data_IF_633243567599
#
_entry.id   IF_633243567599
#
_cell.length_a   1.000
_cell.length_b   1.000
_cell.length_c   1.000
_cell.angle_alpha   90.00
_cell.angle_beta   90.00
_cell.angle_gamma   90.00
#
_symmetry.space_group_name_H-M   'P 1'
#
loop_
_entity.id
_entity.type
_entity.pdbx_description
1 polymer ?
#
# COMPACT_ATOMS: atom_id res chain seq x y z
N UNK A 1 -37.12 -16.21 -7.15
CA UNK A 1 -35.81 -15.30 -7.22
C UNK A 1 -36.18 -15.12 -5.68
N UNK A 2 -34.62 -14.80 -5.18
CA UNK A 2 -34.67 -13.91 -3.69
C UNK A 2 -33.63 -13.37 -3.63
N UNK A 3 -33.67 -12.50 -2.33
CA UNK A 3 -32.33 -12.16 -2.18
C UNK A 3 -31.22 -12.76 -1.35
N UNK A 4 -29.95 -12.39 -1.72
CA UNK A 4 -28.75 -13.08 -0.83
C UNK A 4 -27.75 -12.33 -0.34
N UNK A 5 -27.28 -12.64 0.64
CA UNK A 5 -25.82 -11.71 1.23
C UNK A 5 -25.07 -12.99 1.40
N UNK A 6 -23.98 -12.85 1.34
CA UNK A 6 -22.69 -13.60 1.14
C UNK A 6 -22.30 -13.33 2.92
N UNK A 7 -21.86 -14.79 3.91
CA UNK A 7 -21.23 -14.51 5.19
C UNK A 7 -20.11 -13.93 4.65
N UNK A 8 -19.48 -13.76 4.65
CA UNK A 8 -18.05 -13.22 4.54
C UNK A 8 -17.61 -12.52 3.73
N UNK A 9 -17.99 -12.06 2.21
CA UNK A 9 -17.79 -10.67 1.71
C UNK A 9 -18.43 -9.45 2.13
N UNK A 10 -19.81 -10.28 2.45
CA UNK A 10 -21.17 -9.42 3.43
C UNK A 10 -21.91 -8.37 0.98
N UNK A 11 -21.75 -9.45 0.43
CA UNK A 11 -21.94 -8.87 -0.44
C UNK A 11 -23.52 -9.20 -0.90
N UNK A 12 -23.98 -8.22 -1.14
CA UNK A 12 -25.68 -8.63 -0.74
C UNK A 12 -26.20 -8.16 -2.36
N UNK A 13 -27.19 -9.31 -3.00
CA UNK A 13 -27.35 -9.46 -4.27
C UNK A 13 -28.54 -9.73 -4.25
N UNK A 14 -29.49 -9.00 -5.17
CA UNK A 14 -31.09 -9.03 -5.40
C UNK A 14 -31.27 -9.49 -6.51
N UNK A 15 -32.68 -10.61 -5.62
CA UNK A 15 -33.51 -11.14 -7.34
C UNK A 15 -32.44 -12.06 -8.19
N UNK A 16 -31.73 -12.99 -7.38
CA UNK A 16 -31.06 -13.60 -7.87
C UNK A 16 -31.74 -15.33 -7.97
N UNK A 17 -31.11 -16.10 -8.63
CA UNK A 17 -31.92 -17.61 -9.05
C UNK A 17 -31.15 -18.62 -7.94
N UNK A 18 -31.73 -18.86 -6.69
CA UNK A 18 -31.22 -18.94 -5.71
C UNK A 18 -30.90 -20.56 -5.66
N UNK A 19 -30.80 -21.73 -6.38
CA UNK A 19 -30.04 -22.84 -6.80
C UNK A 19 -28.54 -22.86 -6.83
N UNK A 20 -28.07 -21.49 -7.58
CA UNK A 20 -26.43 -20.52 -7.86
C UNK A 20 -25.76 -20.92 -6.22
N UNK A 21 -26.57 -20.45 -5.04
CA UNK A 21 -26.14 -20.02 -3.98
C UNK A 21 -26.09 -20.68 -2.83
N UNK A 22 -25.03 -21.57 -2.07
CA UNK A 22 -25.04 -22.25 -1.45
C UNK A 22 -25.00 -21.91 0.10
N UNK A 23 -26.85 -22.51 0.77
CA UNK A 23 -26.81 -21.69 2.08
C UNK A 23 -25.68 -21.97 3.29
N UNK A 24 -24.97 -22.74 3.14
CA UNK A 24 -23.35 -22.58 3.97
C UNK A 24 -22.97 -21.03 3.81
N UNK A 25 -22.70 -20.53 2.26
CA UNK A 25 -22.19 -19.35 2.14
C UNK A 25 -22.80 -18.44 2.37
N UNK A 26 -24.47 -18.19 1.92
CA UNK A 26 -25.05 -17.31 1.71
C UNK A 26 -26.52 -17.44 2.32
N UNK A 27 -26.69 -16.22 3.35
CA UNK A 27 -28.31 -16.14 3.54
C UNK A 27 -29.28 -15.93 2.48
N UNK A 28 -30.55 -16.82 2.43
CA UNK A 28 -31.56 -16.34 1.41
C UNK A 28 -32.43 -15.66 2.23
N UNK A 29 -32.61 -14.48 1.27
CA UNK A 29 -34.08 -13.51 1.91
C UNK A 29 -33.32 -13.06 3.34
N UNK A 30 -31.92 -12.78 3.56
CA UNK A 30 -32.02 -11.58 4.86
C UNK A 30 -32.91 -10.38 5.24
N UNK A 31 -33.05 -10.54 6.38
CA UNK A 31 -33.47 -8.55 6.46
C UNK A 31 -32.88 -7.89 7.12
N UNK A 32 -32.68 -7.51 5.70
CA UNK A 32 -31.79 -5.89 5.51
C UNK A 32 -32.29 -4.48 6.53
N UNK A 33 -33.70 -4.71 7.14
CA UNK A 33 -34.25 -3.08 7.49
C UNK A 33 -32.79 -2.58 8.41
N UNK A 34 -32.49 -3.23 9.59
CA UNK A 34 -31.36 -3.28 10.53
C UNK A 34 -30.43 -2.56 10.01
N UNK A 35 -29.94 -2.70 9.13
CA UNK A 35 -28.67 -1.81 8.38
C UNK A 35 -28.86 -1.33 6.81
N UNK A 36 -29.99 -1.05 6.82
CA UNK A 36 -30.28 0.25 5.83
C UNK A 36 -29.70 1.46 5.68
N UNK A 37 -28.71 1.84 4.56
CA UNK A 37 -28.19 2.70 4.96
C UNK A 37 -27.02 2.78 5.70
N UNK A 38 -26.78 2.01 6.12
CA UNK A 38 -24.70 1.60 6.79
C UNK A 38 -23.97 0.83 6.11
N UNK A 39 -23.45 0.85 6.03
CA UNK A 39 -21.94 0.74 5.31
C UNK A 39 -21.35 -1.38 5.73
N UNK A 40 -21.22 -1.83 4.89
CA UNK A 40 -21.24 -3.15 5.47
C UNK A 40 -19.87 -3.58 5.93
N UNK A 41 -19.03 -3.00 6.25
CA UNK A 41 -17.99 -2.52 7.34
C UNK A 41 -18.44 -2.75 9.47
N UNK A 42 -19.55 -2.08 9.04
CA UNK A 42 -20.55 -2.05 9.90
C UNK A 42 -21.40 -3.29 10.34
N UNK A 43 -21.64 -4.00 9.53
CA UNK A 43 -22.58 -4.83 9.87
C UNK A 43 -22.27 -6.68 10.64
N UNK A 44 -22.74 -6.58 11.54
CA UNK A 44 -22.64 -7.92 11.91
C UNK A 44 -23.22 -8.97 11.68
N UNK A 45 -23.20 -10.04 11.39
CA UNK A 45 -23.48 -11.26 10.64
C UNK A 45 -23.65 -12.24 11.86
N UNK A 46 -24.94 -12.87 12.86
CA UNK A 46 -24.94 -13.46 13.57
C UNK A 46 -26.14 -15.04 13.11
N UNK A 47 -25.17 -16.26 13.01
CA UNK A 47 -26.51 -16.93 12.12
C UNK A 47 -26.72 -16.44 10.85
N UNK A 48 -28.12 -16.12 10.38
CA UNK A 48 -29.06 -15.58 9.58
C UNK A 48 -29.33 -13.94 9.96
N UNK A 49 -29.07 -13.60 10.85
CA UNK A 49 -29.69 -12.36 11.57
C UNK A 49 -28.26 -11.37 11.14
N UNK A 50 -28.77 -10.13 10.24
CA UNK A 50 -28.08 -9.56 10.11
C UNK A 50 -28.40 -8.10 10.74
N UNK A 51 -27.28 -7.39 12.12
CA UNK A 51 -27.45 -6.64 12.47
C UNK A 51 -26.60 -5.29 12.40
N UNK A 52 -26.90 -3.81 12.75
CA UNK A 52 -25.60 -3.10 12.92
C UNK A 52 -24.88 -3.23 14.29
N UNK A 53 -23.41 -2.72 13.80
CA UNK A 53 -22.62 -2.52 15.16
C UNK A 53 -23.16 -1.45 15.84
N UNK A 54 -22.86 -1.50 17.31
CA UNK A 54 -22.84 -0.21 18.47
C UNK A 54 -22.18 0.66 18.13
N UNK A 55 -22.08 2.30 18.71
CA UNK A 55 -21.17 2.94 18.47
C UNK A 55 -19.45 2.87 18.88
N UNK A 56 -19.41 1.46 19.48
CA UNK A 56 -18.22 1.36 20.34
C UNK A 56 -17.47 0.50 19.66
N UNK A 57 -18.55 -0.75 18.78
CA UNK A 57 -17.74 -1.58 17.80
C UNK A 57 -17.78 -0.96 16.49
N UNK A 58 -18.13 0.15 16.08
CA UNK A 58 -17.75 1.25 14.80
C UNK A 58 -16.57 1.99 15.27
N UNK A 59 -16.37 2.47 16.43
CA UNK A 59 -15.25 3.16 16.93
C UNK A 59 -14.19 2.12 16.57
N UNK A 60 -14.22 0.97 16.90
CA UNK A 60 -13.01 0.18 17.32
C UNK A 60 -12.54 -0.17 15.45
N UNK A 61 -13.85 -0.76 14.79
CA UNK A 61 -13.36 -1.00 13.39
C UNK A 61 -13.07 0.32 12.59
N UNK A 62 -13.01 1.41 12.50
CA UNK A 62 -12.48 2.71 12.21
C UNK A 62 -11.20 3.18 13.05
N UNK A 63 -11.31 2.92 13.88
CA UNK A 63 -9.76 2.81 14.76
C UNK A 63 -8.71 1.66 14.05
N UNK A 64 -9.36 0.38 14.15
CA UNK A 64 -8.20 -0.17 13.82
C UNK A 64 -8.19 -0.10 12.04
N UNK A 65 -8.85 0.30 11.40
CA UNK A 65 -8.56 0.81 10.05
C UNK A 65 -7.82 1.88 9.70
N UNK A 66 -7.37 2.75 10.71
CA UNK A 66 -6.66 4.13 11.24
C UNK A 66 -5.36 3.62 11.51
N UNK A 67 -5.35 2.65 11.82
CA UNK A 67 -3.98 2.17 12.42
C UNK A 67 -3.63 1.49 11.37
N UNK A 68 -4.31 0.47 10.87
CA UNK A 68 -3.24 0.15 9.38
C UNK A 68 -3.18 0.46 8.64
N UNK A 69 -3.86 1.89 8.23
CA UNK A 69 -3.02 3.09 7.53
C UNK A 69 -1.94 3.40 7.78
N UNK A 70 -2.07 3.80 8.79
CA UNK A 70 -1.06 5.21 9.77
C UNK A 70 0.34 3.90 9.64
N UNK A 71 0.22 2.66 9.81
CA UNK A 71 1.66 1.76 10.00
C UNK A 71 1.77 1.26 8.18
N UNK A 72 1.15 1.21 7.24
CA UNK A 72 1.39 1.24 5.65
C UNK A 72 1.71 2.41 5.25
N UNK A 73 1.46 4.05 5.92
CA UNK A 73 2.55 4.93 5.34
C UNK A 73 3.70 5.01 6.20
N UNK A 74 3.74 4.84 7.36
CA UNK A 74 5.11 4.42 8.01
C UNK A 74 6.34 3.44 7.26
N UNK A 75 5.60 2.29 7.05
CA UNK A 75 6.44 1.69 6.01
C UNK A 75 6.95 2.18 4.72
N UNK A 76 5.83 2.56 4.13
CA UNK A 76 6.18 3.55 2.91
C UNK A 76 7.52 4.81 2.89
N UNK A 77 6.98 5.46 4.40
CA UNK A 77 8.11 6.34 4.52
C UNK A 77 9.49 5.65 5.07
N UNK A 78 9.49 4.36 5.74
CA UNK A 78 10.97 3.62 5.93
C UNK A 78 11.52 3.13 4.54
N UNK A 79 10.72 2.91 3.43
CA UNK A 79 11.23 1.93 1.99
C UNK A 79 12.16 3.79 1.50
N UNK A 80 11.32 4.95 1.65
CA UNK A 80 11.55 6.14 1.01
C UNK A 80 12.65 6.42 1.91
N UNK A 81 13.04 6.42 2.47
CA UNK A 81 14.36 7.05 4.03
C UNK A 81 15.38 6.16 3.14
N UNK A 82 15.42 4.69 2.92
CA UNK A 82 16.32 3.75 2.84
C UNK A 82 16.70 4.62 1.19
N UNK A 83 15.84 4.80 0.43
CA UNK A 83 15.82 5.48 -1.19
C UNK A 83 16.36 6.46 -1.43
N UNK A 84 16.56 7.27 -0.31
CA UNK A 84 16.79 9.03 -0.17
C UNK A 84 18.34 8.85 0.33
N UNK A 85 18.35 8.06 1.07
CA UNK A 85 19.90 7.61 1.98
C UNK A 85 21.20 7.04 0.94
N UNK A 86 20.19 6.70 -0.20
CA UNK A 86 21.09 5.57 -0.88
C UNK A 86 21.29 6.54 -1.88
N UNK A 87 20.24 7.17 -2.25
CA UNK A 87 20.52 8.77 -3.49
C UNK A 87 21.87 9.69 -2.52
N UNK A 88 21.73 9.92 -1.41
CA UNK A 88 22.66 10.96 -0.80
C UNK A 88 24.02 10.12 -0.87
N UNK A 89 23.93 8.56 -0.48
CA UNK A 89 25.57 8.43 -0.22
C UNK A 89 26.32 8.27 -1.82
N UNK A 90 25.06 8.12 -2.94
CA UNK A 90 25.60 8.19 -4.06
C UNK A 90 26.25 9.63 -4.62
N UNK A 91 25.74 10.40 -4.67
CA UNK A 91 25.89 11.83 -4.74
C UNK A 91 27.22 11.88 -4.07
N UNK A 92 27.34 11.68 -2.08
CA UNK A 92 28.87 12.16 -1.90
C UNK A 92 29.83 11.04 -2.74
N UNK A 93 29.55 10.03 -2.71
CA UNK A 93 30.58 9.20 -3.22
C UNK A 93 31.43 9.68 -4.80
N UNK A 94 30.25 9.94 -5.99
CA UNK A 94 30.82 10.63 -6.71
C UNK A 94 31.56 11.87 -6.22
N UNK A 95 31.00 12.81 -5.73
CA UNK A 95 32.05 14.06 -5.11
C UNK A 95 33.16 13.86 -4.36
N UNK A 96 33.84 12.23 -3.67
CA UNK A 96 34.54 11.72 -3.35
C UNK A 96 35.68 11.74 -4.74
N UNK A 97 35.23 10.70 -5.81
CA UNK A 97 35.85 10.51 -6.66
C UNK A 97 36.20 11.64 -7.74
N UNK A 98 35.31 12.88 -7.74
CA UNK A 98 35.87 14.23 -8.28
C UNK A 98 36.90 14.86 -7.69
N UNK A 99 37.52 14.60 -6.44
CA UNK A 99 37.81 15.48 -5.42
C UNK A 99 39.14 14.35 -5.85
N UNK A 100 39.16 13.12 -5.44
CA UNK A 100 40.15 12.11 -6.32
C UNK A 100 40.86 12.56 -7.71
N UNK A 101 40.51 12.85 -8.52
CA UNK A 101 40.51 12.70 -9.99
C UNK A 101 41.20 14.65 -9.51
N UNK A 102 40.23 15.29 -8.88
CA UNK A 102 41.52 16.85 -9.27
C UNK A 102 42.35 16.66 -8.67
N UNK A 103 42.83 16.27 -7.61
CA UNK A 103 43.77 15.96 -6.71
C UNK A 103 45.29 15.24 -7.25
N UNK A 104 45.10 14.43 -7.93
CA UNK A 104 45.66 12.95 -8.90
C UNK A 104 46.40 13.88 -10.05
N UNK A 105 45.16 14.83 -10.33
CA UNK A 105 46.07 15.61 -11.74
C UNK A 105 46.83 17.20 -11.35
N UNK A 106 48.16 16.59 -11.66
CA UNK A 106 49.07 17.87 -11.77
C UNK A 106 48.85 18.99 -13.17
N UNK A 107 48.00 18.83 -14.12
CA UNK A 107 47.74 19.94 -14.86
C UNK A 107 47.23 20.89 -14.49
N UNK A 108 46.97 22.05 -14.82
CA UNK A 108 46.45 23.63 -14.35
C UNK A 108 44.63 23.39 -14.51
N UNK A 109 44.59 22.56 -15.25
CA UNK A 109 43.57 22.27 -15.23
C UNK A 109 42.51 20.67 -15.43
N UNK A 110 41.99 20.31 -14.52
CA UNK A 110 41.40 18.84 -14.12
C UNK A 110 40.82 18.68 -15.38
N UNK A 111 40.71 17.50 -16.68
CA UNK A 111 39.46 17.06 -17.26
C UNK A 111 38.69 16.42 -16.43
N UNK A 112 37.37 16.40 -16.49
CA UNK A 112 36.73 15.24 -15.71
C UNK A 112 36.10 13.94 -16.72
N UNK A 113 36.59 13.30 -16.35
CA UNK A 113 36.57 11.74 -17.41
C UNK A 113 35.32 11.07 -16.85
N UNK A 114 34.84 11.28 -15.81
CA UNK A 114 33.83 10.21 -15.08
C UNK A 114 32.41 10.65 -14.98
N UNK A 115 31.66 9.78 -15.66
CA UNK A 115 29.86 10.31 -15.77
C UNK A 115 29.54 10.38 -14.32
N UNK A 116 28.91 11.79 -14.10
CA UNK A 116 28.32 12.27 -12.83
C UNK A 116 26.70 11.83 -12.83
N UNK A 117 26.46 11.88 -11.87
CA UNK A 117 24.85 11.35 -11.92
C UNK A 117 23.81 12.87 -12.11
N UNK A 118 24.68 13.74 -13.06
CA UNK A 118 23.73 14.48 -13.74
C UNK A 118 24.11 14.04 -15.13
N UNK A 119 25.28 13.12 -15.58
CA UNK A 119 24.63 13.00 -16.62
C UNK A 119 24.11 11.65 -17.06
N UNK A 120 23.58 10.72 -15.60
CA UNK A 120 22.87 9.53 -15.99
C UNK A 120 21.45 9.75 -16.53
N UNK A 121 20.95 9.17 -17.20
CA UNK A 121 19.68 8.86 -17.61
C UNK A 121 18.59 8.10 -16.14
N UNK A 122 17.93 8.73 -15.93
CA UNK A 122 16.40 8.17 -15.21
C UNK A 122 16.69 6.48 -15.13
N UNK A 123 16.67 6.09 -15.92
CA UNK A 123 17.11 4.12 -15.84
C UNK A 123 17.92 4.09 -15.94
N UNK A 124 19.09 4.70 -15.26
CA UNK A 124 20.46 4.01 -15.33
C UNK A 124 20.46 4.29 -13.38
N UNK A 125 20.19 5.79 -13.27
CA UNK A 125 19.83 5.88 -11.66
C UNK A 125 18.65 5.09 -10.98
N UNK A 126 17.78 4.99 -11.54
CA UNK A 126 17.01 3.77 -11.05
C UNK A 126 17.46 2.27 -10.76
N UNK A 127 18.27 2.24 -12.20
CA UNK A 127 18.87 0.06 -11.96
C UNK A 127 20.18 0.36 -10.76
N UNK A 128 20.27 1.44 -10.71
CA UNK A 128 21.96 1.76 -10.07
C UNK A 128 20.93 1.65 -8.59
N UNK A 129 20.16 2.39 -7.97
CA UNK A 129 19.78 2.54 -6.63
C UNK A 129 19.01 0.93 -6.77
N UNK A 130 18.47 0.02 -7.24
CA UNK A 130 18.12 -1.27 -7.22
C UNK A 130 19.22 -2.10 -6.92
N UNK A 131 20.20 -2.42 -7.38
CA UNK A 131 21.34 -2.82 -7.06
C UNK A 131 22.01 -2.27 -5.63
N UNK A 132 22.05 -1.00 -5.42
CA UNK A 132 22.48 -0.91 -4.04
C UNK A 132 21.50 -1.43 -2.66
N UNK A 133 20.29 -0.66 -3.34
CA UNK A 133 19.34 -1.39 -2.21
C UNK A 133 19.13 -2.98 -2.11
N UNK A 134 19.53 -3.61 -2.64
CA UNK A 134 19.28 -5.35 -2.86
C UNK A 134 17.98 -5.87 -2.87
N UNK A 135 17.31 -4.94 -4.14
CA UNK A 135 16.18 -5.26 -4.26
C UNK A 135 15.80 -5.59 -5.95
#
# INVERSE_FOLDING_TARGET
>A
MADVLNRITRQFLRSVNTPDYSPAEWIWNPDMSPVEGVSAKYWIITGDVVSEMDAGEKAAVDLAALEASRDSIIAEIDQLEGVLRQVVKMMVGEINILRQQFNATTAEVPQLTTTTFGDRTLAQVKTQLRNSLGT
#
